data_IF_751653571795
#
_entry.id   IF_751653571795
#
_cell.length_a   1.000
_cell.length_b   1.000
_cell.length_c   1.000
_cell.angle_alpha   90.00
_cell.angle_beta   90.00
_cell.angle_gamma   90.00
#
_symmetry.space_group_name_H-M   'P 1'
#
loop_
_entity.id
_entity.type
_entity.pdbx_description
1 polymer ?
#
# COMPACT_ATOMS: atom_id res chain seq x y z
N UNK A 1 -8.93 0.79 10.38
CA UNK A 1 -7.51 1.15 10.49
C UNK A 1 -6.99 0.06 11.51
N UNK A 2 -6.27 -0.93 11.24
CA UNK A 2 -5.34 -1.73 12.20
C UNK A 2 -4.31 -1.49 13.36
N UNK A 3 -4.03 -1.35 13.91
CA UNK A 3 -2.95 -1.12 15.17
C UNK A 3 -2.19 -2.10 15.35
N UNK A 4 -0.83 -2.15 15.12
CA UNK A 4 -0.01 -3.88 15.01
C UNK A 4 0.58 -3.33 16.25
N UNK A 5 1.58 -3.70 17.03
CA UNK A 5 2.81 -3.76 18.34
C UNK A 5 4.26 -3.54 17.92
N UNK A 6 4.55 -4.40 16.64
CA UNK A 6 5.75 -4.65 16.36
C UNK A 6 6.31 -3.06 15.92
N UNK A 7 7.27 -2.44 15.88
CA UNK A 7 8.04 -1.24 15.63
C UNK A 7 8.80 -1.51 14.80
N UNK A 8 9.03 -0.97 13.39
CA UNK A 8 9.87 -0.68 12.69
C UNK A 8 11.47 0.17 12.37
N UNK A 9 12.41 -0.36 13.00
CA UNK A 9 13.86 0.50 13.20
C UNK A 9 13.75 1.30 11.40
N UNK A 10 14.14 2.31 11.81
CA UNK A 10 14.64 2.93 10.52
C UNK A 10 13.28 2.88 9.91
N UNK A 11 12.28 3.32 10.03
CA UNK A 11 10.96 3.36 8.72
C UNK A 11 11.32 3.64 7.46
N UNK A 12 11.34 5.42 7.92
CA UNK A 12 11.08 6.15 7.34
C UNK A 12 12.58 5.66 5.71
N UNK A 13 13.53 5.52 6.28
CA UNK A 13 14.52 4.95 5.95
C UNK A 13 14.50 3.65 4.43
N UNK A 14 13.84 2.72 5.34
CA UNK A 14 13.48 1.64 4.76
C UNK A 14 12.51 2.05 3.65
N UNK A 15 11.65 2.45 4.12
CA UNK A 15 10.55 2.96 2.92
C UNK A 15 11.24 3.82 1.46
N UNK A 16 11.83 4.71 2.04
CA UNK A 16 13.45 5.02 1.06
C UNK A 16 14.43 4.27 -0.34
N UNK A 17 14.57 3.37 0.59
CA UNK A 17 15.82 2.47 0.53
C UNK A 17 15.12 2.12 -0.55
N UNK A 18 13.27 1.16 -0.31
CA UNK A 18 12.69 0.74 -1.05
C UNK A 18 12.48 1.66 -2.71
N UNK A 19 12.47 2.40 -3.04
CA UNK A 19 12.53 3.19 -3.92
C UNK A 19 13.65 3.34 -4.63
N UNK A 20 14.54 4.23 -3.82
CA UNK A 20 15.92 4.67 -4.63
C UNK A 20 17.15 3.77 -3.77
N UNK A 21 17.19 2.89 -3.66
CA UNK A 21 17.93 1.98 -2.87
C UNK A 21 18.59 0.99 -3.97
N UNK A 22 19.44 0.11 -3.66
CA UNK A 22 19.87 -0.47 -3.89
C UNK A 22 20.33 -1.70 -3.31
N UNK A 23 20.11 -2.99 -3.09
CA UNK A 23 21.08 -3.80 -2.59
C UNK A 23 21.90 -4.84 -3.39
N UNK A 24 22.94 -4.79 -3.02
CA UNK A 24 24.23 -5.04 -3.94
C UNK A 24 24.95 -6.19 -2.53
N UNK A 25 26.41 -6.31 -2.74
CA UNK A 25 27.72 -6.56 -1.02
C UNK A 25 26.71 -5.42 -0.13
N UNK A 26 26.43 -4.62 0.35
CA UNK A 26 25.60 -3.31 0.93
C UNK A 26 24.61 -2.46 0.68
N UNK A 27 23.75 -2.41 1.52
CA UNK A 27 23.14 -1.37 1.16
C UNK A 27 23.23 -0.13 0.90
N UNK A 28 23.24 0.17 -0.17
CA UNK A 28 23.21 1.61 -0.93
C UNK A 28 21.87 2.17 -1.10
N UNK A 29 22.35 3.99 -0.70
CA UNK A 29 21.06 5.06 -0.41
C UNK A 29 21.31 6.10 -1.86
N UNK A 30 20.65 5.97 -2.87
CA UNK A 30 20.92 6.87 -4.10
C UNK A 30 20.04 8.54 -3.49
N UNK A 31 20.72 9.70 -3.44
CA UNK A 31 19.93 10.72 -3.33
C UNK A 31 20.23 11.43 -4.66
N UNK A 32 19.66 11.42 -5.70
CA UNK A 32 19.37 12.23 -7.29
C UNK A 32 18.80 13.53 -7.11
N UNK A 33 19.43 14.31 -7.20
CA UNK A 33 18.91 15.98 -7.80
C UNK A 33 18.27 16.85 -6.49
N UNK A 34 17.26 17.12 -6.72
CA UNK A 34 16.37 17.54 -5.24
C UNK A 34 16.81 16.75 -4.21
N UNK A 35 16.54 15.68 -4.39
CA UNK A 35 16.28 14.34 -3.77
C UNK A 35 17.67 14.77 -2.11
N UNK A 36 18.46 15.33 -2.61
CA UNK A 36 19.93 15.61 -1.54
C UNK A 36 19.72 16.48 -0.42
N UNK A 37 18.52 17.35 -0.82
CA UNK A 37 17.91 17.98 0.35
C UNK A 37 17.24 17.32 1.82
N UNK A 38 17.03 16.11 1.13
CA UNK A 38 16.97 14.72 2.03
C UNK A 38 17.76 14.13 3.14
N UNK A 39 19.19 14.68 2.63
CA UNK A 39 20.35 13.66 3.54
C UNK A 39 20.31 13.74 5.09
N UNK A 40 19.08 15.17 5.34
CA UNK A 40 19.54 15.08 6.89
C UNK A 40 18.37 13.69 7.54
N UNK A 41 17.60 13.52 6.90
CA UNK A 41 17.22 12.26 7.40
C UNK A 41 17.26 11.37 7.31
N UNK A 42 18.52 10.53 6.85
CA UNK A 42 19.85 9.57 7.06
C UNK A 42 20.35 9.34 8.44
N UNK A 43 20.08 10.79 9.47
CA UNK A 43 21.44 11.01 10.21
C UNK A 43 21.49 9.55 11.04
N UNK A 44 19.96 9.03 11.29
CA UNK A 44 20.66 8.11 12.44
C UNK A 44 21.09 6.76 11.82
N UNK A 45 21.27 6.66 10.56
CA UNK A 45 21.59 5.05 9.73
C UNK A 45 23.32 5.55 10.24
N UNK A 46 24.28 4.20 10.83
CA UNK A 46 25.48 4.13 10.26
C UNK A 46 25.67 4.11 9.07
N UNK A 47 26.57 4.92 8.94
CA UNK A 47 27.28 5.14 7.37
C UNK A 47 28.40 4.59 7.14
N UNK A 48 29.00 3.62 6.19
CA UNK A 48 30.49 3.39 6.03
C UNK A 48 31.18 4.47 5.43
N UNK A 49 29.86 5.15 4.26
CA UNK A 49 30.74 6.07 3.52
C UNK A 49 29.51 6.96 3.16
N UNK A 50 29.71 8.08 3.11
CA UNK A 50 28.88 9.49 2.27
C UNK A 50 29.15 9.82 1.39
N UNK A 51 29.00 9.52 0.02
CA UNK A 51 30.31 10.38 -1.51
C UNK A 51 28.68 11.13 -1.90
N UNK A 52 29.51 12.41 -2.46
CA UNK A 52 28.79 13.13 -3.58
C UNK A 52 29.38 13.47 -4.58
N UNK A 53 28.77 13.22 -5.70
CA UNK A 53 28.95 13.02 -7.21
C UNK A 53 28.34 14.44 -7.73
N UNK A 54 29.26 15.42 -7.96
CA UNK A 54 29.02 16.82 -7.98
C UNK A 54 28.20 16.91 -10.07
N UNK A 55 29.24 16.56 -10.55
CA UNK A 55 29.01 16.21 -12.05
C UNK A 55 27.64 15.55 -12.05
N UNK A 56 27.44 14.27 -11.49
CA UNK A 56 26.41 13.51 -11.61
C UNK A 56 24.82 13.75 -10.72
N UNK A 57 24.77 15.07 -10.02
CA UNK A 57 23.97 15.57 -9.20
C UNK A 57 23.23 14.41 -8.53
N UNK A 58 24.37 13.63 -8.08
CA UNK A 58 24.04 12.43 -6.79
C UNK A 58 24.83 12.43 -5.57
N UNK A 59 24.35 12.13 -4.26
CA UNK A 59 25.15 11.70 -3.54
C UNK A 59 24.08 10.13 -2.79
N UNK A 60 26.02 9.33 -2.45
CA UNK A 60 25.36 7.84 -2.69
C UNK A 60 25.91 7.50 -0.96
N UNK A 61 24.65 6.57 -0.25
CA UNK A 61 24.66 6.56 1.51
C UNK A 61 25.40 5.29 0.93
N UNK A 62 26.09 4.80 1.58
CA UNK A 62 26.80 3.43 1.87
C UNK A 62 26.14 3.19 3.46
N UNK A 63 25.01 2.39 3.71
CA UNK A 63 24.87 1.93 5.05
C UNK A 63 25.72 0.73 5.72
N UNK A 64 25.93 0.96 6.92
CA UNK A 64 26.56 -0.16 7.51
C UNK A 64 25.54 -1.52 7.76
N UNK A 65 26.20 -2.62 7.63
CA UNK A 65 24.91 -3.70 7.74
C UNK A 65 24.14 -4.11 8.29
N UNK A 66 23.05 -4.76 8.45
CA UNK A 66 21.87 -5.28 8.83
C UNK A 66 21.03 -4.16 9.45
N UNK A 67 21.28 -2.44 8.99
CA UNK A 67 20.24 -2.04 9.44
C UNK A 67 18.71 -1.66 8.67
N UNK A 68 19.00 -2.19 7.44
CA UNK A 68 17.47 -1.78 6.62
C UNK A 68 17.35 -3.38 6.47
N UNK A 69 15.88 -3.24 5.65
CA UNK A 69 15.35 -4.50 5.65
C UNK A 69 15.58 -4.71 3.98
N UNK A 70 15.10 -6.40 3.59
CA UNK A 70 15.41 -6.23 1.79
C UNK A 70 15.07 -4.93 1.11
N UNK A 71 15.11 -5.11 -0.35
CA UNK A 71 14.74 -3.73 -1.16
C UNK A 71 13.35 -3.82 -0.95
N UNK A 72 12.54 -4.99 -1.09
CA UNK A 72 11.23 -4.57 -1.40
C UNK A 72 10.28 -5.50 0.14
N UNK A 73 10.68 -5.08 1.37
CA UNK A 73 10.03 -5.19 1.92
C UNK A 73 8.89 -4.11 2.42
N UNK A 74 7.28 -4.34 2.90
CA UNK A 74 6.72 -4.38 3.13
C UNK A 74 6.23 -4.33 4.69
N UNK A 75 5.93 -3.50 5.55
CA UNK A 75 5.63 -3.67 6.86
C UNK A 75 4.36 -3.75 6.44
N UNK A 76 3.85 -4.97 7.03
CA UNK A 76 2.20 -5.41 7.37
C UNK A 76 1.31 -4.98 8.75
N UNK A 77 0.45 -5.56 9.06
CA UNK A 77 -0.94 -5.22 9.57
C UNK A 77 -0.06 -5.69 10.91
N UNK A 78 1.09 -6.44 11.15
CA UNK A 78 1.48 -6.40 12.90
C UNK A 78 2.72 -5.26 13.28
N UNK A 79 2.40 -4.26 12.43
CA UNK A 79 3.82 -3.15 12.76
C UNK A 79 3.03 -2.09 13.06
N UNK A 80 3.19 -1.08 14.24
CA UNK A 80 2.60 -0.20 14.31
C UNK A 80 1.69 0.41 13.36
N UNK A 81 1.18 2.02 13.43
CA UNK A 81 0.43 2.79 12.47
C UNK A 81 1.78 3.74 11.71
N UNK A 82 2.53 4.09 12.86
CA UNK A 82 3.53 4.89 12.88
C UNK A 82 4.63 4.41 12.23
N UNK A 83 5.06 3.36 11.97
CA UNK A 83 6.01 2.54 11.48
C UNK A 83 5.64 2.24 9.79
N UNK A 84 4.31 2.01 9.78
CA UNK A 84 3.71 1.87 8.51
C UNK A 84 3.32 3.12 7.83
N UNK A 85 3.08 4.41 8.04
CA UNK A 85 2.96 5.96 7.85
C UNK A 85 4.85 6.30 7.60
N UNK A 86 5.57 6.34 8.75
CA UNK A 86 6.64 6.38 8.08
C UNK A 86 7.48 6.04 7.37
N UNK A 87 7.64 4.34 7.16
CA UNK A 87 7.53 3.87 5.54
C UNK A 87 7.37 4.41 4.58
N UNK A 88 5.79 4.79 4.42
CA UNK A 88 5.58 5.04 3.24
C UNK A 88 5.94 6.57 2.59
N UNK A 89 6.10 7.19 4.03
CA UNK A 89 6.34 8.49 3.65
C UNK A 89 7.63 8.53 2.89
N UNK A 90 8.69 7.68 3.30
CA UNK A 90 9.72 7.81 2.95
C UNK A 90 10.11 6.81 1.27
N UNK A 91 8.49 6.25 1.29
CA UNK A 91 8.48 5.56 -0.07
C UNK A 91 7.96 6.40 -1.14
N UNK A 92 7.21 7.54 -0.91
CA UNK A 92 6.58 8.43 -1.31
C UNK A 92 8.16 9.61 -1.75
N UNK A 93 9.21 9.72 -0.97
CA UNK A 93 9.91 10.81 -1.33
C UNK A 93 10.81 10.17 -2.20
N UNK A 94 11.21 9.12 -2.22
CA UNK A 94 11.82 7.81 -3.33
C UNK A 94 11.03 7.96 -4.67
N UNK A 95 9.67 7.53 -4.71
CA UNK A 95 9.27 7.43 -5.72
C UNK A 95 8.16 7.68 -5.97
N UNK A 96 7.25 8.28 -5.26
CA UNK A 96 5.92 9.36 -5.35
C UNK A 96 5.66 10.10 -6.10
N UNK A 97 4.87 10.46 -6.62
CA UNK A 97 4.14 11.31 -7.52
C UNK A 97 2.91 12.23 -6.79
N UNK A 98 3.11 13.27 -6.75
CA UNK A 98 1.62 14.06 -6.57
C UNK A 98 1.01 14.83 -8.01
N UNK A 99 -0.09 14.09 -7.95
CA UNK A 99 -1.08 15.01 -9.44
C UNK A 99 -2.13 16.30 -8.83
N UNK A 100 -2.44 17.33 -9.34
CA UNK A 100 -3.46 18.01 -9.28
C UNK A 100 -4.01 18.47 -10.40
N UNK A 101 -5.51 17.68 -10.69
CA UNK A 101 -6.52 17.73 -11.60
C UNK A 101 -7.67 18.33 -11.41
N UNK A 102 -7.63 19.84 -11.51
CA UNK A 102 -9.08 20.30 -11.61
C UNK A 102 -9.07 20.42 -10.04
N UNK A 103 -8.39 21.10 -8.93
CA UNK A 103 -8.11 20.92 -7.46
C UNK A 103 -8.45 19.46 -6.92
N UNK A 104 -8.86 18.72 -7.95
CA UNK A 104 -8.35 17.32 -7.01
C UNK A 104 -6.59 16.51 -6.93
N UNK A 105 -6.31 16.06 -5.76
CA UNK A 105 -5.13 15.68 -5.97
C UNK A 105 -5.19 14.12 -5.68
N UNK A 106 -4.13 13.58 -6.19
CA UNK A 106 -4.02 12.17 -5.96
C UNK A 106 -2.21 11.81 -5.56
N UNK A 107 -2.05 10.82 -5.03
CA UNK A 107 -0.71 10.03 -5.15
C UNK A 107 -0.39 8.96 -5.68
N UNK A 108 0.75 8.55 -6.54
CA UNK A 108 1.04 7.61 -7.31
C UNK A 108 2.42 7.38 -6.91
N UNK A 109 2.60 5.87 -7.15
CA UNK A 109 4.06 5.00 -7.16
C UNK A 109 3.97 4.20 -8.71
N UNK A 110 4.78 4.58 -9.63
CA UNK A 110 4.81 3.52 -10.36
C UNK A 110 6.09 2.48 -10.89
N UNK A 111 5.37 1.05 -10.41
CA UNK A 111 6.62 0.19 -10.59
C UNK A 111 6.31 -0.88 -11.56
N UNK A 112 7.70 -1.16 -11.95
CA UNK A 112 7.85 -2.48 -12.49
C UNK A 112 7.32 -3.65 -11.71
N UNK A 113 7.64 -4.26 -10.47
CA UNK A 113 7.22 -5.19 -9.74
C UNK A 113 5.74 -4.82 -9.21
N UNK A 114 5.13 -5.56 -10.11
CA UNK A 114 3.90 -5.95 -9.50
C UNK A 114 3.38 -6.57 -8.36
N UNK A 115 3.80 -6.99 -7.51
CA UNK A 115 3.61 -8.14 -6.56
C UNK A 115 3.85 -6.96 -5.23
N UNK A 116 4.87 -6.32 -5.31
CA UNK A 116 4.94 -5.23 -4.40
C UNK A 116 4.43 -4.06 -4.52
N UNK A 117 3.97 -3.35 -5.57
CA UNK A 117 2.30 -3.04 -5.37
C UNK A 117 1.21 -3.16 -4.52
N UNK A 118 1.11 -4.91 -4.92
CA UNK A 118 0.08 -4.98 -4.70
C UNK A 118 0.40 -5.25 -2.97
N UNK A 119 1.45 -5.68 -2.46
CA UNK A 119 1.57 -5.92 -0.96
C UNK A 119 1.55 -4.33 -0.59
N UNK A 120 2.28 -3.23 -1.25
CA UNK A 120 1.66 -1.99 -0.47
C UNK A 120 0.25 -1.61 -0.41
N UNK A 121 -0.21 -1.91 -1.25
CA UNK A 121 -1.87 -1.57 -1.55
C UNK A 121 -2.23 -2.65 -0.12
N UNK A 122 -1.91 -3.72 0.14
CA UNK A 122 -3.12 -4.42 1.13
C UNK A 122 -2.59 -3.82 2.93
N UNK A 123 -1.32 -2.95 2.63
CA UNK A 123 -0.77 -2.35 3.78
C UNK A 123 -1.42 -1.07 4.22
N UNK A 124 -1.80 -0.66 3.31
CA UNK A 124 -2.53 0.83 2.77
C UNK A 124 -3.93 0.59 3.36
N UNK A 125 -4.51 -0.32 2.64
CA UNK A 125 -6.05 -1.27 3.22
C UNK A 125 -6.26 -1.09 4.93
N UNK A 126 -4.87 -1.65 5.37
CA UNK A 126 -5.43 -2.01 7.16
C UNK A 126 -5.31 -0.73 7.68
N UNK A 127 -4.50 0.49 6.87
CA UNK A 127 -4.91 2.07 7.23
C UNK A 127 -6.07 2.50 6.85
N UNK A 128 -6.86 1.81 6.51
CA UNK A 128 -8.24 2.09 6.14
C UNK A 128 -8.03 3.42 4.84
N UNK A 129 -6.59 3.08 4.30
CA UNK A 129 -6.91 3.82 2.88
C UNK A 129 -7.05 3.54 1.88
N UNK A 130 -8.16 4.41 0.95
CA UNK A 130 -8.20 3.75 -0.30
C UNK A 130 -7.59 3.64 -1.53
N UNK A 131 -7.34 2.80 -2.36
CA UNK A 131 -5.92 2.47 -2.93
C UNK A 131 -6.26 1.60 -4.30
N UNK A 132 -5.62 1.95 -5.19
CA UNK A 132 -5.92 0.52 -6.53
C UNK A 132 -4.69 0.67 -7.17
N UNK A 133 -4.62 -0.72 -7.92
CA UNK A 133 -3.19 -0.61 -8.77
C UNK A 133 -4.32 -0.63 -10.13
N UNK A 134 -2.94 -0.08 -11.10
CA UNK A 134 -3.52 0.59 -12.67
C UNK A 134 -2.64 0.49 -13.53
N UNK A 135 -3.25 0.12 -14.63
CA UNK A 135 -1.64 -0.09 -15.28
C UNK A 135 -1.33 1.17 -15.55
N UNK A 136 0.25 1.50 -15.75
CA UNK A 136 1.24 2.60 -16.14
C UNK A 136 1.37 2.65 -17.74
N UNK A 137 2.20 2.83 -17.70
CA UNK A 137 3.17 2.84 -19.04
C UNK A 137 3.32 1.60 -19.51
N UNK A 138 3.55 1.27 -20.90
CA UNK A 138 3.15 0.32 -21.59
C UNK A 138 4.97 -0.11 -21.69
N UNK A 139 5.57 -0.77 -22.05
CA UNK A 139 6.98 -1.18 -22.52
C UNK A 139 7.34 -0.33 -24.01
N UNK A 140 8.27 0.44 -23.81
CA UNK A 140 8.73 1.70 -24.95
C UNK A 140 10.19 1.48 -25.01
N UNK A 141 10.49 1.68 -25.54
CA UNK A 141 12.18 2.88 -25.71
C UNK A 141 12.47 3.89 -25.44
N UNK A 142 13.28 4.43 -24.53
CA UNK A 142 13.52 6.03 -23.82
C UNK A 142 14.70 5.98 -24.02
N UNK A 143 15.33 7.34 -24.45
CA UNK A 143 16.33 8.11 -24.13
C UNK A 143 16.54 8.26 -22.58
N UNK A 144 17.79 7.61 -22.01
CA UNK A 144 18.31 7.93 -20.98
C UNK A 144 19.62 8.53 -20.48
N UNK A 145 20.14 8.97 -19.57
CA UNK A 145 21.11 9.02 -19.82
C UNK A 145 21.69 8.27 -19.36
N UNK A 146 23.40 7.92 -20.31
CA UNK A 146 23.86 6.71 -19.64
C UNK A 146 24.80 6.76 -18.65
N UNK A 147 24.71 5.32 -18.28
CA UNK A 147 25.47 5.09 -16.56
C UNK A 147 27.34 5.45 -16.65
N UNK A 148 28.16 5.71 -17.56
CA UNK A 148 28.90 5.92 -17.90
C UNK A 148 29.32 7.55 -16.84
N UNK A 149 28.54 8.10 -16.97
CA UNK A 149 29.12 9.48 -16.20
C UNK A 149 29.05 10.92 -17.24
N UNK A 150 28.86 10.38 -18.91
CA UNK A 150 29.59 11.36 -19.08
C UNK A 150 28.83 12.32 -19.87
N UNK A 151 26.99 11.93 -19.52
CA UNK A 151 26.10 12.60 -19.56
C UNK A 151 25.36 12.36 -21.05
N UNK A 152 25.75 11.85 -21.87
CA UNK A 152 25.28 11.00 -23.41
C UNK A 152 23.94 10.26 -22.68
N UNK A 153 22.91 10.66 -24.08
CA UNK A 153 21.54 9.54 -23.55
C UNK A 153 22.11 8.62 -24.36
N UNK A 154 21.17 7.48 -24.00
CA UNK A 154 20.80 6.39 -24.76
C UNK A 154 20.04 5.91 -25.09
N UNK A 155 19.32 4.81 -26.18
CA UNK A 155 18.22 4.17 -26.06
C UNK A 155 18.46 2.90 -24.81
N UNK A 156 17.42 3.08 -24.11
CA UNK A 156 16.65 1.94 -22.91
C UNK A 156 15.90 1.04 -23.54
N UNK A 157 15.51 0.32 -23.41
CA UNK A 157 14.16 -0.99 -23.41
C UNK A 157 13.60 -0.61 -22.23
N UNK A 158 12.52 -0.15 -21.69
CA UNK A 158 11.98 0.01 -20.66
C UNK A 158 10.45 -0.76 -20.56
N UNK A 159 10.79 -1.34 -19.23
CA UNK A 159 9.75 -2.51 -19.30
C UNK A 159 8.59 -2.10 -18.66
N UNK A 160 7.21 -2.69 -19.02
CA UNK A 160 5.82 -1.99 -18.75
C UNK A 160 5.42 -2.01 -17.39
N UNK A 161 4.96 -0.98 -16.67
CA UNK A 161 4.85 -0.49 -15.37
C UNK A 161 3.33 -0.57 -14.79
N UNK A 162 2.70 -1.22 -13.46
CA UNK A 162 1.42 -0.84 -12.70
C UNK A 162 2.12 0.50 -12.04
N UNK A 163 0.64 1.16 -12.01
CA UNK A 163 0.49 2.29 -11.01
C UNK A 163 -0.38 1.92 -9.38
N UNK A 164 0.18 2.76 -8.21
CA UNK A 164 -0.45 2.44 -7.04
C UNK A 164 -0.77 4.07 -7.08
N UNK A 165 -2.38 4.05 -7.32
CA UNK A 165 -3.27 5.24 -7.54
C UNK A 165 -3.65 5.53 -6.57
N UNK A 166 -3.40 6.43 -5.84
CA UNK A 166 -4.19 6.95 -4.35
C UNK A 166 -4.82 8.13 -4.51
N UNK A 167 -6.33 7.65 -4.21
CA UNK A 167 -7.45 9.30 -4.39
C UNK A 167 -7.41 10.06 -3.36
N UNK A 168 -8.12 11.31 -3.20
CA UNK A 168 -8.26 12.66 -2.50
C UNK A 168 -8.54 11.93 -1.39
N UNK A 169 -9.39 11.01 -1.11
CA UNK A 169 -9.99 10.32 0.21
C UNK A 169 -9.01 10.00 1.00
N UNK A 170 -8.13 8.81 0.00
CA UNK A 170 -7.17 8.12 0.85
C UNK A 170 -5.75 8.71 0.96
N UNK A 171 -5.84 10.32 0.47
CA UNK A 171 -4.12 11.08 0.33
C UNK A 171 -4.55 11.99 1.65
N UNK A 172 -5.84 12.20 2.12
CA UNK A 172 -6.28 12.48 3.49
C UNK A 172 -6.83 11.76 4.68
N UNK A 173 -6.59 11.33 4.15
CA UNK A 173 -6.66 9.61 4.87
C UNK A 173 -4.93 9.38 5.52
N UNK A 174 -4.43 9.43 4.62
CA UNK A 174 -2.85 9.24 5.21
C UNK A 174 -2.61 10.50 6.03
N UNK A 175 -2.86 11.60 5.69
CA UNK A 175 -2.23 12.93 6.00
C UNK A 175 -3.05 12.94 7.75
N UNK A 176 -4.04 12.69 8.11
CA UNK A 176 -4.53 12.25 9.47
C UNK A 176 -4.04 11.29 9.91
N UNK A 177 -3.35 10.17 9.58
CA UNK A 177 -2.46 9.24 9.92
C UNK A 177 -1.15 9.43 10.43
N UNK A 178 -0.88 10.87 10.04
CA UNK A 178 0.65 11.40 10.23
C UNK A 178 1.57 11.25 8.85
N UNK A 179 1.11 10.82 7.49
CA UNK A 179 2.24 10.83 6.69
C UNK A 179 2.72 12.09 6.53
N UNK A 180 4.28 12.33 6.55
CA UNK A 180 4.70 13.48 6.38
C UNK A 180 5.99 13.40 5.50
N UNK A 181 6.30 13.84 4.44
CA UNK A 181 6.85 13.80 3.43
C UNK A 181 7.72 15.24 3.00
N UNK A 182 8.95 15.40 2.20
CA UNK A 182 9.80 16.48 2.19
C UNK A 182 9.58 17.20 0.75
N UNK A 183 9.01 16.13 -0.83
CA UNK A 183 9.42 16.23 -1.96
C UNK A 183 7.88 16.09 -2.19
N UNK A 184 7.14 15.06 -1.55
CA UNK A 184 5.87 14.87 -2.40
C UNK A 184 4.86 15.53 -1.44
N UNK A 185 4.59 16.73 -1.31
CA UNK A 185 3.67 17.65 0.02
C UNK A 185 2.46 17.70 -0.31
N UNK A 186 1.29 16.97 -0.32
CA UNK A 186 -0.28 16.72 -0.34
C UNK A 186 -0.92 17.75 0.57
N UNK A 187 -1.41 18.63 0.47
CA UNK A 187 -2.16 19.58 1.09
C UNK A 187 -3.79 19.17 1.74
N UNK A 188 -3.75 19.33 2.52
CA UNK A 188 -4.86 19.27 4.12
C UNK A 188 -6.21 19.86 3.04
N UNK A 189 -7.13 19.61 2.65
CA UNK A 189 -8.38 19.76 2.00
C UNK A 189 -9.20 19.02 2.14
N UNK A 190 -10.80 19.51 1.86
CA UNK A 190 -11.65 18.29 2.24
C UNK A 190 -11.92 17.91 1.12
N UNK A 191 -12.02 16.52 0.32
CA UNK A 191 -12.38 16.04 -0.72
C UNK A 191 -13.81 16.82 -1.59
N UNK A 192 -13.91 16.95 -3.00
CA UNK A 192 -14.54 17.31 -3.37
C UNK A 192 -15.85 16.54 -3.66
N UNK A 193 -15.47 15.51 -3.83
CA UNK A 193 -16.19 14.06 -4.20
C UNK A 193 -16.02 12.70 -2.94
N UNK A 194 -17.07 12.40 -2.12
CA UNK A 194 -16.77 11.00 -1.24
C UNK A 194 -16.56 9.98 -3.32
N UNK A 195 -15.26 9.25 -2.42
CA UNK A 195 -15.09 8.15 -3.20
C UNK A 195 -16.28 7.31 -3.00
N UNK A 196 -17.03 6.67 -3.30
CA UNK A 196 -17.89 5.32 -3.00
C UNK A 196 -17.47 4.38 -3.32
N UNK A 197 -16.82 3.59 -2.25
CA UNK A 197 -16.25 2.59 -1.70
C UNK A 197 -16.91 1.46 -2.48
N UNK A 198 -17.70 1.77 -3.29
CA UNK A 198 -18.90 0.48 -4.29
C UNK A 198 -17.76 -0.27 -4.99
N UNK A 199 -17.69 -1.04 -5.13
CA UNK A 199 -17.09 -2.06 -5.83
C UNK A 199 -18.88 -2.72 -6.87
N UNK A 200 -18.41 -2.48 -8.17
CA UNK A 200 -19.22 -3.30 -8.89
C UNK A 200 -18.40 -4.44 -9.54
N UNK A 201 -19.45 -6.15 -9.56
CA UNK A 201 -19.50 -6.62 -9.71
C UNK A 201 -19.65 -7.16 -10.91
N UNK A 202 -18.78 -7.28 -12.09
CA UNK A 202 -18.53 -7.39 -13.36
C UNK A 202 -18.97 -8.45 -13.88
N UNK A 203 -18.47 -9.37 -13.09
CA UNK A 203 -18.35 -11.04 -13.92
C UNK A 203 -17.98 -11.85 -12.44
N UNK A 204 -19.02 -12.72 -12.38
CA UNK A 204 -19.36 -14.37 -11.28
C UNK A 204 -18.78 -15.49 -12.35
N UNK A 205 -17.68 -15.66 -11.96
CA UNK A 205 -16.67 -17.23 -12.99
C UNK A 205 -17.11 -18.35 -12.17
N UNK A 206 -17.71 -19.25 -12.19
CA UNK A 206 -18.14 -20.81 -11.59
C UNK A 206 -16.41 -21.36 -12.13
N UNK A 207 -15.44 -21.74 -11.70
CA UNK A 207 -14.58 -22.38 -12.15
C UNK A 207 -14.64 -23.98 -11.48
N UNK A 208 -15.80 -24.32 -11.19
CA UNK A 208 -15.94 -25.77 -11.04
C UNK A 208 -15.29 -25.95 -9.54
N UNK A 209 -14.29 -25.39 -9.17
CA UNK A 209 -13.57 -26.07 -8.25
C UNK A 209 -13.96 -26.06 -6.73
N UNK A 210 -13.66 -27.24 -6.12
CA UNK A 210 -14.22 -27.12 -4.80
C UNK A 210 -12.69 -27.38 -3.83
N UNK A 211 -13.03 -26.00 -2.85
CA UNK A 211 -11.71 -25.72 -1.98
C UNK A 211 -12.23 -26.19 -0.39
N UNK A 212 -11.52 -26.41 0.51
CA UNK A 212 -11.77 -26.01 1.57
C UNK A 212 -12.36 -25.11 2.19
N UNK A 213 -13.04 -24.73 2.93
CA UNK A 213 -13.70 -23.11 3.75
C UNK A 213 -13.25 -23.36 4.98
N UNK A 214 -12.86 -22.31 5.63
CA UNK A 214 -12.62 -21.92 6.62
C UNK A 214 -13.12 -20.57 7.64
N UNK A 215 -13.73 -21.13 8.71
CA UNK A 215 -14.40 -19.87 9.72
C UNK A 215 -12.88 -19.17 10.36
N UNK A 216 -13.06 -18.04 11.00
CA UNK A 216 -11.94 -17.33 11.86
C UNK A 216 -12.88 -17.01 12.93
N UNK A 217 -12.63 -16.69 14.55
CA UNK A 217 -13.24 -16.28 15.54
C UNK A 217 -12.30 -14.99 15.46
N UNK A 218 -13.29 -13.48 15.34
CA UNK A 218 -12.20 -12.57 16.30
C UNK A 218 -12.85 -12.10 17.09
N UNK A 219 -13.18 -12.04 18.15
CA UNK A 219 -13.50 -11.81 19.50
C UNK A 219 -13.93 -10.37 19.83
N UNK A 220 -13.45 -9.20 19.12
CA UNK A 220 -13.65 -7.71 19.57
C UNK A 220 -15.12 -7.11 18.58
N UNK A 221 -14.93 -7.71 17.39
CA UNK A 221 -15.68 -6.76 15.96
C UNK A 221 -16.36 -8.01 15.66
N UNK A 222 -16.12 -9.24 15.68
CA UNK A 222 -16.45 -10.22 14.45
C UNK A 222 -16.24 -9.79 13.29
N UNK A 223 -14.73 -9.68 12.94
CA UNK A 223 -14.48 -8.55 11.42
C UNK A 223 -13.07 -8.84 11.04
N UNK A 224 -13.01 -9.33 9.92
CA UNK A 224 -11.47 -10.26 9.36
C UNK A 224 -11.23 -9.04 8.24
N UNK A 225 -9.99 -8.86 7.82
CA UNK A 225 -9.41 -8.08 6.52
C UNK A 225 -8.97 -9.45 5.68
N UNK A 226 -9.22 -9.52 4.31
CA UNK A 226 -8.78 -10.64 3.43
C UNK A 226 -8.88 -9.65 2.35
N UNK A 227 -7.51 -9.78 1.90
CA UNK A 227 -7.01 -9.17 0.76
C UNK A 227 -7.15 -8.03 0.44
N UNK A 228 -7.34 -6.98 1.63
CA UNK A 228 -7.89 -5.74 1.69
C UNK A 228 -9.35 -5.52 1.61
N UNK A 229 -10.33 -6.47 2.05
CA UNK A 229 -11.48 -6.16 1.87
C UNK A 229 -11.97 -7.04 3.29
N UNK A 230 -12.84 -5.71 4.04
CA UNK A 230 -13.26 -5.85 5.32
C UNK A 230 -14.94 -7.14 5.55
N UNK A 231 -14.15 -8.15 5.92
CA UNK A 231 -15.08 -8.82 6.04
C UNK A 231 -16.00 -9.38 7.52
N UNK A 232 -17.40 -9.26 7.10
CA UNK A 232 -17.80 -9.80 9.11
C UNK A 232 -17.51 -11.32 9.05
N UNK A 233 -17.72 -11.75 10.40
CA UNK A 233 -17.49 -12.89 10.24
C UNK A 233 -18.58 -13.65 10.64
N UNK A 234 -18.87 -15.15 10.11
CA UNK A 234 -20.02 -15.45 9.60
C UNK A 234 -20.86 -15.99 11.42
N UNK A 235 -21.65 -15.10 11.43
CA UNK A 235 -22.26 -15.30 12.62
C UNK A 235 -23.46 -16.59 12.99
N UNK A 236 -22.99 -17.71 11.78
CA UNK A 236 -23.91 -19.00 11.91
C UNK A 236 -22.56 -19.76 12.86
N UNK A 237 -23.48 -20.08 14.01
CA UNK A 237 -22.42 -21.13 14.59
C UNK A 237 -22.48 -22.28 14.64
N UNK A 238 -21.36 -22.90 14.91
CA UNK A 238 -20.62 -24.13 14.45
C UNK A 238 -21.39 -24.82 15.81
N UNK A 239 -23.03 -24.96 15.71
CA UNK A 239 -23.33 -25.73 16.63
C UNK A 239 -22.87 -27.18 16.95
N UNK A 240 -22.17 -27.82 18.17
CA UNK A 240 -21.50 -29.19 17.88
C UNK A 240 -23.12 -30.02 18.13
N UNK A 241 -23.24 -31.24 17.72
CA UNK A 241 -24.23 -32.02 17.52
C UNK A 241 -23.45 -33.36 17.71
N UNK A 242 -24.25 -33.87 18.64
CA UNK A 242 -23.29 -35.36 19.40
C UNK A 242 -24.81 -36.25 19.18
N UNK A 243 -24.61 -37.77 19.75
CA UNK A 243 -25.60 -38.48 19.89
C UNK A 243 -26.84 -37.65 20.42
N UNK A 244 -26.42 -36.99 21.74
CA UNK A 244 -27.80 -36.18 22.83
C UNK A 244 -28.44 -35.31 22.30
N UNK A 245 -27.33 -34.07 21.31
CA UNK A 245 -27.43 -33.03 20.94
C UNK A 245 -27.76 -32.68 19.42
N UNK A 246 -28.95 -32.40 18.92
CA UNK A 246 -28.77 -32.16 17.87
C UNK A 246 -29.14 -30.27 17.72
N UNK A 247 -27.99 -29.66 16.92
CA UNK A 247 -28.34 -28.07 16.89
C UNK A 247 -28.66 -28.07 15.96
N UNK A 248 -29.93 -26.83 15.92
CA UNK A 248 -30.39 -25.95 15.09
C UNK A 248 -30.69 -24.96 14.86
N UNK A 249 -30.23 -24.24 13.89
CA UNK A 249 -30.34 -22.84 13.38
C UNK A 249 -31.46 -22.47 12.80
N UNK A 250 -32.48 -21.35 13.18
CA UNK A 250 -33.51 -20.91 13.03
C UNK A 250 -33.25 -19.44 12.29
N UNK A 251 -32.84 -19.69 11.17
CA UNK A 251 -32.61 -18.23 9.75
C UNK A 251 -34.11 -18.42 9.11
N UNK A 252 -34.79 -17.19 9.30
CA UNK A 252 -35.66 -16.50 8.50
C UNK A 252 -35.27 -15.70 7.16
N UNK A 253 -35.17 -15.49 6.67
CA UNK A 253 -34.80 -14.42 4.76
C UNK A 253 -36.13 -13.82 4.91
N UNK A 254 -36.22 -12.78 4.73
CA UNK A 254 -37.14 -11.69 3.83
C UNK A 254 -37.35 -11.31 2.69
N UNK A 255 -37.65 -11.67 1.55
CA UNK A 255 -37.78 -11.14 0.40
C UNK A 255 -38.05 -9.68 0.17
N UNK A 256 -37.31 -8.70 0.09
CA UNK A 256 -37.34 -7.20 0.22
C UNK A 256 -38.19 -6.67 -1.34
N UNK A 257 -37.81 -7.17 -2.37
CA UNK A 257 -38.55 -7.15 -3.43
C UNK A 257 -40.32 -7.21 -3.32
N UNK A 258 -40.44 -8.09 -2.82
CA UNK A 258 -41.76 -8.43 -1.99
C UNK A 258 -42.05 -8.00 -0.86
N UNK A 259 -42.23 -6.50 -0.44
CA UNK A 259 -42.17 -5.49 0.54
C UNK A 259 -44.03 -5.59 0.56
N UNK A 260 -44.38 -5.18 -0.46
CA UNK A 260 -45.62 -4.68 -0.31
C UNK A 260 -46.65 -5.91 -0.21
N UNK A 261 -46.20 -7.11 -0.41
CA UNK A 261 -46.68 -7.99 -0.16
C UNK A 261 -47.12 -8.56 1.32
N UNK A 262 -46.41 -8.71 2.26
CA UNK A 262 -46.11 -9.25 3.44
C UNK A 262 -45.56 -8.13 4.47
N UNK A 263 -46.05 -6.90 3.95
CA UNK A 263 -45.55 -5.52 5.46
C UNK A 263 -46.35 -5.79 5.97
N UNK A 264 -47.99 -5.90 5.65
CA UNK A 264 -49.29 -5.88 6.61
C UNK A 264 -49.05 -7.59 7.20
N UNK A 265 -49.11 -8.47 6.48
CA UNK A 265 -48.88 -9.78 7.70
C UNK A 265 -47.95 -9.62 9.15
N UNK A 266 -49.14 -10.10 10.09
CA UNK A 266 -48.76 -9.87 11.16
C UNK A 266 -47.86 -11.36 11.65
N UNK A 267 -46.87 -11.86 11.58
CA UNK A 267 -45.63 -12.62 12.23
C UNK A 267 -45.72 -12.69 13.37
#
# INVERSE_FOLDING_TARGET
VIEGEKILNFSYENGFFTGDGCQSFKALIYLYHDKQKLRSKFNNLDLVSDITYPKQKKQVLRVKDNQLQAKYFVPDATYTIKSRIDWFSGLLDADGCLTNNNGTQSLQIAQVNVDFLFEVRLMLHTLGVDCKVTNGVGEEIRMMPKNDGSGELGEYACQATKRLLIPEGGVQQLLKLGLSTERVVPAVRTPQREASQFIKIIEVINEGRISDTYCFTESKRGLGMFNGMLTGQCSEVLLHTDELKTAVCCLSSVNLEKYDEWKDDQV
#
